data_IF_671719041324
#
_entry.id   IF_671719041324
#
_cell.length_a   1.000
_cell.length_b   1.000
_cell.length_c   1.000
_cell.angle_alpha   90.00
_cell.angle_beta   90.00
_cell.angle_gamma   90.00
#
_symmetry.space_group_name_H-M   'P 1'
#
loop_
_entity.id
_entity.type
_entity.pdbx_description
1 polymer ?
#
# COMPACT_ATOMS: atom_id res chain seq x y z
N UNK A 1 -15.49 23.49 -9.17
CA UNK A 1 -14.76 22.95 -10.74
C UNK A 1 -15.73 21.36 -10.42
N UNK A 2 -16.04 21.06 -11.67
CA UNK A 2 -16.50 19.44 -11.25
C UNK A 2 -15.57 19.20 -11.65
N UNK A 3 -15.14 17.73 -10.64
CA UNK A 3 -14.03 16.55 -10.66
C UNK A 3 -14.61 15.70 -12.28
N UNK A 4 -13.37 15.50 -12.87
CA UNK A 4 -13.36 14.93 -13.84
C UNK A 4 -13.86 13.48 -13.85
N UNK A 5 -14.92 12.44 -14.47
CA UNK A 5 -15.24 10.92 -14.38
C UNK A 5 -14.17 10.12 -14.17
N UNK A 6 -13.38 10.39 -14.71
CA UNK A 6 -11.94 9.79 -15.34
C UNK A 6 -11.13 10.01 -13.84
N UNK A 7 -11.35 10.92 -13.30
CA UNK A 7 -10.34 11.07 -12.40
C UNK A 7 -10.37 10.34 -10.86
N UNK A 8 -9.33 9.81 -9.98
CA UNK A 8 -9.65 9.49 -8.78
C UNK A 8 -8.71 10.17 -8.00
N UNK A 9 -9.06 10.69 -6.85
CA UNK A 9 -8.76 10.99 -5.77
C UNK A 9 -7.28 10.03 -5.10
N UNK A 10 -7.24 9.20 -4.96
CA UNK A 10 -5.64 8.22 -4.73
C UNK A 10 -4.50 9.35 -4.77
N UNK A 11 -4.48 9.39 -6.19
CA UNK A 11 -2.81 9.95 -6.53
C UNK A 11 -2.15 10.77 -5.22
N UNK A 12 -3.79 11.41 -4.88
CA UNK A 12 -3.04 12.91 -3.56
C UNK A 12 -3.32 12.49 -2.47
N UNK A 13 -3.98 11.12 -1.95
CA UNK A 13 -4.56 11.23 -0.45
C UNK A 13 -4.07 9.89 -0.67
N UNK A 14 -3.64 8.91 -1.26
CA UNK A 14 -2.68 7.16 -1.06
C UNK A 14 -2.08 6.70 -1.50
N UNK A 15 -1.42 5.94 -0.49
CA UNK A 15 0.15 5.19 -1.22
C UNK A 15 -0.45 4.07 -0.49
N UNK A 16 0.17 3.47 -1.51
CA UNK A 16 0.45 1.49 -1.87
C UNK A 16 2.08 1.17 -1.33
N UNK A 17 2.37 0.06 -0.71
CA UNK A 17 3.17 -0.21 -0.55
C UNK A 17 3.17 -2.40 -0.75
N UNK A 18 3.51 -2.93 -1.80
CA UNK A 18 3.48 -4.45 -1.78
C UNK A 18 4.56 -4.86 -0.21
N UNK A 19 4.17 -6.22 -0.19
CA UNK A 19 5.07 -7.22 0.84
C UNK A 19 6.59 -6.76 0.06
N UNK A 20 6.70 -6.57 -1.02
CA UNK A 20 7.87 -6.63 -1.79
C UNK A 20 8.65 -5.33 -1.86
N UNK A 21 8.20 -4.72 -1.16
CA UNK A 21 8.24 -3.14 -1.55
C UNK A 21 8.03 -2.19 -2.56
N UNK A 22 7.28 -2.94 -3.94
CA UNK A 22 6.78 -1.99 -4.85
C UNK A 22 5.63 -0.86 -4.12
N UNK A 23 6.11 0.19 -4.90
CA UNK A 23 4.81 1.08 -4.81
C UNK A 23 4.60 1.61 -6.11
N UNK A 24 3.24 2.08 -5.77
CA UNK A 24 2.52 2.06 -7.12
C UNK A 24 0.72 2.73 -6.31
N UNK A 25 0.50 3.73 -7.45
CA UNK A 25 -0.76 4.28 -7.67
C UNK A 25 -1.43 4.04 -6.10
N UNK A 26 -2.09 2.61 -6.32
CA UNK A 26 -2.96 1.97 -5.65
C UNK A 26 -3.05 0.39 -6.03
N UNK A 27 -3.36 -0.48 -5.11
CA UNK A 27 -3.30 -1.92 -5.31
C UNK A 27 -3.80 -2.64 -6.12
N UNK A 28 -4.51 -1.64 -7.03
CA UNK A 28 -5.35 -2.26 -8.14
C UNK A 28 -4.83 -1.24 -9.96
N UNK A 29 -3.87 -0.87 -9.25
CA UNK A 29 -3.56 -0.26 -10.98
C UNK A 29 -2.35 -1.15 -11.15
N UNK A 30 -2.91 -0.90 -12.34
CA UNK A 30 -1.85 -1.49 -13.67
C UNK A 30 -0.97 -0.28 -13.93
N UNK A 31 0.23 -0.10 -13.48
CA UNK A 31 1.17 0.72 -13.78
C UNK A 31 2.31 -0.38 -14.53
N UNK A 32 2.93 -0.16 -15.40
CA UNK A 32 3.87 -0.31 -16.47
C UNK A 32 4.71 -1.59 -15.41
N UNK A 33 5.49 -2.64 -16.08
CA UNK A 33 6.36 -3.24 -15.51
C UNK A 33 7.32 -2.81 -15.20
N UNK A 34 7.75 -1.79 -15.07
CA UNK A 34 8.80 -0.66 -14.70
C UNK A 34 8.74 -0.41 -13.32
N UNK A 35 7.44 -0.69 -12.37
CA UNK A 35 7.80 -0.99 -11.12
C UNK A 35 7.94 -2.71 -10.35
N UNK A 36 8.31 -3.10 -11.08
CA UNK A 36 9.21 -4.37 -11.02
C UNK A 36 10.65 -4.43 -10.97
N UNK A 37 10.67 -3.25 -11.41
CA UNK A 37 12.43 -3.21 -11.83
C UNK A 37 13.25 -2.80 -10.40
N UNK A 38 12.93 -2.80 -9.23
CA UNK A 38 13.17 -2.74 -8.23
C UNK A 38 13.88 -3.95 -7.61
N UNK A 39 12.92 -5.03 -8.28
CA UNK A 39 13.72 -6.36 -8.07
C UNK A 39 14.25 -6.73 -9.15
N UNK A 40 14.75 -6.04 -10.05
CA UNK A 40 14.61 -6.82 -11.60
C UNK A 40 15.41 -5.83 -12.32
N UNK A 41 16.87 -5.47 -12.20
CA UNK A 41 17.68 -5.31 -13.48
C UNK A 41 17.58 -5.54 -14.40
N UNK A 42 16.48 -5.18 -15.53
CA UNK A 42 16.65 -5.63 -16.72
C UNK A 42 17.92 -5.41 -17.64
N UNK A 43 18.78 -4.00 -17.00
CA UNK A 43 19.39 -3.53 -18.13
C UNK A 43 20.78 -4.24 -17.86
N UNK A 44 21.02 -4.90 -16.58
CA UNK A 44 22.21 -5.57 -15.89
C UNK A 44 22.34 -6.94 -16.32
N UNK A 45 21.22 -7.35 -15.93
CA UNK A 45 20.52 -8.84 -16.05
C UNK A 45 21.02 -9.09 -14.34
N UNK A 46 21.44 -8.53 -13.18
CA UNK A 46 22.38 -9.01 -11.93
C UNK A 46 21.09 -8.64 -11.15
N UNK A 47 19.81 -8.56 -11.55
CA UNK A 47 18.58 -8.68 -10.76
C UNK A 47 18.91 -7.78 -9.06
N UNK A 48 19.02 -6.43 -9.05
CA UNK A 48 19.81 -6.01 -8.21
C UNK A 48 18.31 -5.02 -7.45
N UNK A 49 18.16 -5.33 -6.09
CA UNK A 49 17.23 -4.62 -5.71
C UNK A 49 17.67 -3.20 -5.60
N UNK A 50 16.77 -2.18 -5.99
CA UNK A 50 16.75 -1.05 -5.84
C UNK A 50 15.01 -0.35 -5.32
N UNK A 51 14.95 -0.26 -4.06
CA UNK A 51 13.75 0.26 -3.04
C UNK A 51 13.70 1.79 -3.32
N UNK A 52 12.56 2.18 -3.35
CA UNK A 52 12.17 3.19 -3.66
C UNK A 52 11.43 3.87 -2.30
N UNK A 53 11.86 5.08 -2.39
CA UNK A 53 10.81 5.89 -0.92
C UNK A 53 9.50 6.37 -1.37
N UNK A 54 9.17 6.70 -0.04
CA UNK A 54 8.08 7.44 -0.47
C UNK A 54 8.16 8.92 -1.18
N UNK A 55 9.08 9.35 -0.23
CA UNK A 55 9.92 11.11 -0.92
C UNK A 55 9.61 10.65 -2.76
N UNK A 56 10.93 9.85 -2.98
CA UNK A 56 11.14 9.85 -4.18
C UNK A 56 9.90 9.33 -5.34
N UNK A 57 9.07 8.26 -4.68
CA UNK A 57 8.02 8.09 -5.87
C UNK A 57 6.46 8.69 -5.50
N UNK A 58 6.40 9.91 -4.62
CA UNK A 58 4.97 10.94 -4.12
C UNK A 58 5.31 11.87 -5.45
N UNK A 59 6.16 12.69 -5.97
CA UNK A 59 6.18 13.29 -6.77
C UNK A 59 7.38 13.04 -7.89
N UNK A 60 7.60 11.38 -8.13
CA UNK A 60 8.08 11.37 -9.41
C UNK A 60 7.32 11.60 -10.57
N UNK A 61 8.64 11.47 -11.51
CA UNK A 61 8.13 11.89 -12.65
C UNK A 61 6.98 11.10 -13.55
N UNK A 62 6.51 10.04 -13.01
CA UNK A 62 5.68 9.20 -13.43
C UNK A 62 4.32 9.53 -12.58
N UNK A 63 4.35 9.91 -10.67
CA UNK A 63 3.22 10.48 -10.39
C UNK A 63 3.08 11.69 -10.75
N UNK A 64 3.47 12.69 -11.18
CA UNK A 64 3.06 13.41 -11.81
C UNK A 64 2.77 13.49 -13.03
N UNK A 65 3.05 12.69 -13.28
CA UNK A 65 2.22 12.55 -15.31
C UNK A 65 0.76 11.75 -14.47
N UNK A 66 0.78 11.35 -13.95
CA UNK A 66 -0.74 10.62 -13.68
C UNK A 66 -1.92 11.67 -12.67
N UNK A 67 -1.04 12.27 -12.17
CA UNK A 67 -2.03 13.39 -11.73
C UNK A 67 -2.44 14.45 -12.63
N UNK A 68 -1.52 15.31 -13.53
CA UNK A 68 -2.04 15.90 -14.96
C UNK A 68 -2.68 15.36 -15.57
N UNK A 69 -2.51 14.23 -16.22
CA UNK A 69 -3.53 13.35 -16.75
C UNK A 69 -4.87 13.11 -16.43
N UNK A 70 -4.91 12.77 -15.43
CA UNK A 70 -5.81 13.06 -14.75
C UNK A 70 -6.95 14.09 -14.46
N UNK A 71 -6.24 15.47 -14.16
CA UNK A 71 -7.02 16.54 -14.04
C UNK A 71 -7.24 17.47 -15.29
N UNK A 72 -6.67 16.53 -16.47
CA UNK A 72 -6.98 16.87 -17.95
C UNK A 72 -8.27 15.88 -18.05
N UNK A 73 -9.06 15.07 -17.44
CA UNK A 73 -10.00 14.03 -17.57
C UNK A 73 -9.12 13.13 -18.61
N UNK A 74 -8.36 12.65 -18.82
CA UNK A 74 -7.69 11.67 -19.91
C UNK A 74 -8.04 9.98 -19.15
N UNK A 75 -8.49 9.32 -19.82
CA UNK A 75 -8.60 7.57 -19.38
C UNK A 75 -6.91 6.88 -19.40
N UNK A 76 -6.52 6.41 -18.07
CA UNK A 76 -5.08 6.46 -17.75
C UNK A 76 -5.17 4.60 -18.09
N UNK A 77 -4.34 3.97 -19.61
CA UNK A 77 -4.15 2.43 -19.11
C UNK A 77 -3.97 1.93 -17.28
N UNK A 78 -3.56 2.67 -16.74
CA UNK A 78 -2.61 2.27 -15.26
C UNK A 78 -4.18 1.73 -14.25
N UNK A 79 -5.52 2.90 -14.63
CA UNK A 79 -6.62 2.51 -13.99
C UNK A 79 -7.76 1.58 -15.15
N UNK A 80 -7.00 0.80 -15.74
CA UNK A 80 -8.20 -0.34 -16.92
C UNK A 80 -9.09 -0.89 -15.65
N UNK A 81 -8.47 -1.41 -14.57
CA UNK A 81 -9.77 -2.14 -13.74
C UNK A 81 -10.24 -1.46 -13.39
N UNK A 82 -10.75 -0.08 -12.88
CA UNK A 82 -11.54 1.03 -12.48
C UNK A 82 -12.55 1.47 -13.79
N UNK A 83 -11.32 1.73 -15.31
CA UNK A 83 -12.05 1.76 -16.52
C UNK A 83 -13.56 1.00 -17.35
N UNK A 84 -13.09 -0.22 -17.00
CA UNK A 84 -13.91 -1.39 -17.17
C UNK A 84 -14.86 -1.73 -16.52
N UNK A 85 -14.54 -1.89 -15.21
CA UNK A 85 -15.72 -1.98 -14.45
C UNK A 85 -16.92 -1.10 -14.10
N UNK A 86 -16.91 0.20 -14.36
CA UNK A 86 -17.52 1.63 -13.64
C UNK A 86 -19.06 1.15 -13.93
N UNK A 87 -19.80 0.72 -15.14
CA UNK A 87 -20.95 0.12 -15.32
C UNK A 87 -21.85 -0.73 -13.94
N UNK A 88 -21.55 -1.18 -13.03
CA UNK A 88 -21.84 -2.47 -12.39
C UNK A 88 -21.48 -2.45 -10.64
N UNK A 89 -19.94 -2.22 -10.80
CA UNK A 89 -19.60 -2.92 -9.46
C UNK A 89 -18.76 -1.37 -8.61
N UNK A 90 -18.89 -1.93 -7.43
CA UNK A 90 -17.43 -0.43 -6.46
C UNK A 90 -16.45 -0.66 -7.27
N UNK A 91 -15.83 -0.08 -7.63
CA UNK A 91 -14.71 0.14 -8.01
C UNK A 91 -13.42 1.06 -7.11
N UNK A 92 -12.46 1.27 -7.14
CA UNK A 92 -11.62 2.06 -6.11
C UNK A 92 -11.10 3.28 -6.14
N UNK A 93 -11.61 3.55 -7.40
CA UNK A 93 -12.02 5.41 -7.90
C UNK A 93 -12.94 6.08 -6.64
N UNK A 94 -14.40 5.07 -6.97
CA UNK A 94 -15.54 5.20 -6.22
C UNK A 94 -15.15 5.45 -4.42
N UNK A 95 -14.33 4.24 -4.13
CA UNK A 95 -13.93 4.10 -3.03
C UNK A 95 -13.56 5.32 -2.29
N UNK A 96 -12.13 6.12 -3.13
CA UNK A 96 -11.50 6.94 -2.67
C UNK A 96 -11.95 8.25 -2.79
N UNK A 97 -13.24 8.60 -4.06
CA UNK A 97 -13.82 9.58 -4.20
C UNK A 97 -15.03 9.09 -3.00
N UNK A 98 -15.15 8.67 -2.28
CA UNK A 98 -16.14 8.82 -0.98
C UNK A 98 -15.77 9.09 -0.03
N UNK A 99 -14.55 8.47 0.02
CA UNK A 99 -13.73 8.72 1.90
C UNK A 99 -13.62 10.41 1.80
N UNK A 100 -12.94 10.92 0.81
CA UNK A 100 -12.23 12.10 0.12
C UNK A 100 -12.46 13.05 -0.21
N UNK A 101 -13.87 13.29 -1.15
CA UNK A 101 -14.29 13.98 -1.82
C UNK A 101 -13.80 15.32 -1.29
N UNK A 102 -13.91 15.89 0.32
CA UNK A 102 -13.96 16.57 0.96
C UNK A 102 -12.74 17.49 0.72
N UNK A 103 -11.47 16.64 0.91
CA UNK A 103 -10.83 17.13 -0.34
C UNK A 103 -10.01 17.68 -1.55
N UNK A 104 -10.96 17.87 -2.48
CA UNK A 104 -11.21 17.68 -3.58
C UNK A 104 -10.87 19.84 -4.17
N UNK A 105 -10.85 20.44 -3.05
CA UNK A 105 -10.71 22.01 -3.27
C UNK A 105 -9.36 21.67 -3.04
N UNK A 106 -8.61 21.33 -1.93
CA UNK A 106 -7.11 20.87 -1.80
C UNK A 106 -6.63 20.61 -2.44
N UNK A 107 -6.90 19.65 -3.26
CA UNK A 107 -5.93 18.94 -4.81
C UNK A 107 -5.93 19.64 -5.33
N UNK A 108 -7.38 20.89 -5.98
CA UNK A 108 -7.13 21.66 -6.96
C UNK A 108 -5.95 22.66 -6.49
N UNK A 109 -6.34 23.14 -5.36
CA UNK A 109 -5.12 24.61 -4.78
C UNK A 109 -3.78 24.07 -4.77
N UNK A 110 -3.46 22.56 -4.62
CA UNK A 110 -1.97 22.10 -3.98
C UNK A 110 -1.26 21.29 -5.72
N UNK A 111 -1.66 21.34 -6.05
CA UNK A 111 -1.50 20.92 -7.87
C UNK A 111 -0.86 21.94 -8.38
N UNK A 112 0.67 21.89 -8.95
CA UNK A 112 1.09 22.47 -10.01
C UNK A 112 0.65 22.02 -11.17
N UNK A 113 1.03 22.77 -12.40
CA UNK A 113 0.62 22.10 -13.72
C UNK A 113 1.36 21.14 -14.34
N UNK A 114 2.88 20.63 -13.37
CA UNK A 114 3.25 20.10 -13.93
C UNK A 114 3.06 18.48 -13.22
N UNK A 115 2.18 18.64 -12.16
CA UNK A 115 1.32 17.45 -11.64
C UNK A 115 1.89 17.27 -10.42
N UNK A 116 3.06 18.63 -10.04
CA UNK A 116 3.81 18.24 -8.48
C UNK A 116 2.82 18.70 -7.73
N UNK A 117 2.40 18.27 -6.50
CA UNK A 117 2.13 18.08 -5.11
C UNK A 117 2.41 18.27 -4.03
N UNK A 118 1.86 19.80 -2.96
CA UNK A 118 2.42 19.58 -1.86
C UNK A 118 1.48 18.93 -1.29
N UNK A 119 0.35 18.61 -1.22
CA UNK A 119 -0.09 17.27 -0.70
C UNK A 119 0.96 15.98 0.05
N UNK A 120 0.50 15.43 1.39
CA UNK A 120 0.88 14.06 1.84
C UNK A 120 -0.08 13.33 1.63
N UNK A 121 0.27 12.07 1.97
CA UNK A 121 -0.71 10.93 1.64
C UNK A 121 -1.42 10.65 3.56
N UNK A 122 -2.57 10.28 3.30
CA UNK A 122 -3.48 10.22 4.49
C UNK A 122 -3.93 8.76 4.41
N UNK A 123 -4.28 7.95 3.54
CA UNK A 123 -4.66 6.83 3.17
C UNK A 123 -3.24 5.58 3.09
N UNK A 124 -3.36 5.04 3.62
CA UNK A 124 -2.19 4.02 3.71
C UNK A 124 -2.50 2.41 3.46
N UNK A 125 -1.75 1.88 2.68
CA UNK A 125 -1.80 0.38 2.35
C UNK A 125 -0.60 -0.09 2.25
N UNK A 126 0.09 -0.19 3.62
CA UNK A 126 1.45 -0.35 3.64
C UNK A 126 1.14 -2.03 4.15
N UNK A 127 1.52 -2.76 3.11
CA UNK A 127 2.02 -4.45 3.61
C UNK A 127 3.77 -4.61 4.23
N UNK A 128 3.79 -4.95 5.23
CA UNK A 128 5.00 -4.86 5.96
C UNK A 128 5.39 -5.70 5.56
N UNK A 129 4.93 -7.05 5.29
CA UNK A 129 5.51 -8.48 5.23
C UNK A 129 4.92 -9.77 4.33
N UNK A 130 4.82 -10.22 3.50
CA UNK A 130 4.20 -11.54 3.19
C UNK A 130 4.01 -12.35 4.60
N UNK A 131 4.40 -12.22 6.00
CA UNK A 131 4.74 -12.97 6.95
C UNK A 131 2.69 -13.44 7.12
N UNK A 132 2.63 -14.30 7.05
CA UNK A 132 1.04 -15.53 6.99
C UNK A 132 1.46 -16.74 7.74
N UNK A 133 0.66 -17.14 8.63
CA UNK A 133 0.47 -18.88 8.92
C UNK A 133 -0.43 -19.80 7.91
N UNK A 134 -1.09 -18.79 6.78
CA UNK A 134 -1.97 -19.93 6.36
C UNK A 134 -1.81 -19.98 4.62
N UNK A 135 -1.95 -20.67 4.12
CA UNK A 135 -2.22 -21.19 2.89
C UNK A 135 -3.32 -21.35 2.07
N UNK A 136 -3.62 -19.79 2.06
CA UNK A 136 -5.08 -19.71 0.93
C UNK A 136 -4.75 -19.71 -0.09
N UNK A 137 -6.06 -20.68 -0.94
CA UNK A 137 -5.91 -20.82 -2.37
C UNK A 137 -5.88 -19.58 -3.32
N UNK A 138 -5.95 -18.54 -2.72
CA UNK A 138 -6.61 -17.25 -3.22
C UNK A 138 -5.10 -16.43 -2.75
N UNK A 139 -4.51 -17.23 -2.48
CA UNK A 139 -2.98 -16.14 -2.16
C UNK A 139 -1.70 -16.82 -2.38
N UNK A 140 -0.40 -16.11 -3.03
CA UNK A 140 0.09 -16.70 -3.43
C UNK A 140 1.54 -16.36 -2.58
N UNK A 141 2.70 -16.63 -3.10
CA UNK A 141 3.90 -16.63 -2.43
C UNK A 141 4.30 -15.63 -1.86
N UNK A 142 4.05 -14.45 -2.73
CA UNK A 142 3.93 -12.62 -2.38
C UNK A 142 3.58 -12.66 -0.94
N UNK A 143 2.02 -12.71 -0.65
CA UNK A 143 1.33 -12.65 -0.24
C UNK A 143 0.94 -13.61 1.61
N UNK A 144 2.04 -14.78 1.11
CA UNK A 144 2.32 -15.77 1.89
C UNK A 144 3.29 -16.11 2.25
N UNK A 145 4.23 -16.15 3.56
CA UNK A 145 5.41 -16.76 3.61
C UNK A 145 5.48 -18.26 3.97
N UNK A 146 3.90 -18.76 4.63
CA UNK A 146 3.59 -20.05 4.51
C UNK A 146 4.08 -20.54 2.66
N UNK A 147 3.33 -19.58 1.97
CA UNK A 147 3.34 -20.67 0.45
C UNK A 147 4.87 -20.12 -0.06
N UNK A 148 5.25 -19.59 0.20
CA UNK A 148 6.80 -18.99 0.09
C UNK A 148 7.82 -20.05 0.41
N UNK A 149 7.90 -20.70 1.65
CA UNK A 149 8.43 -21.61 1.99
C UNK A 149 8.32 -22.86 1.44
N UNK A 150 7.06 -23.58 1.08
CA UNK A 150 6.23 -24.39 0.85
C UNK A 150 7.15 -24.57 -0.85
N UNK A 151 7.16 -23.71 -1.44
CA UNK A 151 7.67 -23.72 -3.15
C UNK A 151 9.37 -23.45 -3.00
N UNK A 152 9.94 -23.20 -2.10
CA UNK A 152 11.25 -23.42 -1.75
C UNK A 152 12.07 -24.49 -1.37
N UNK A 153 10.86 -25.23 -0.28
CA UNK A 153 11.11 -26.35 0.36
C UNK A 153 10.97 -27.66 -0.87
N UNK A 154 9.62 -27.54 -1.31
CA UNK A 154 9.81 -28.22 -2.49
C UNK A 154 10.12 -28.40 -4.14
N UNK A 155 11.13 -27.15 -4.23
CA UNK A 155 12.49 -26.86 -5.56
C UNK A 155 11.43 -26.86 -6.58
N UNK A 156 10.10 -25.51 -5.99
CA UNK A 156 8.77 -25.61 -6.84
C UNK A 156 9.21 -24.23 -7.25
N UNK A 157 9.78 -23.44 -7.52
CA UNK A 157 10.06 -21.43 -7.65
C UNK A 157 10.98 -21.94 -8.62
N UNK A 158 10.45 -21.54 -9.99
CA UNK A 158 11.35 -20.91 -11.52
C UNK A 158 12.04 -20.00 -10.89
N UNK A 159 13.41 -20.62 -10.70
CA UNK A 159 14.70 -19.60 -10.90
C UNK A 159 14.68 -19.12 -12.23
N UNK A 160 14.77 -19.25 -13.24
CA UNK A 160 14.95 -18.48 -14.27
C UNK A 160 14.16 -17.41 -14.87
N UNK A 161 13.06 -17.13 -13.98
CA UNK A 161 12.04 -16.09 -13.69
C UNK A 161 12.25 -15.33 -13.12
N UNK A 162 12.77 -14.03 -13.53
CA UNK A 162 13.30 -12.81 -12.95
C UNK A 162 11.99 -12.31 -11.94
N UNK A 163 10.79 -12.20 -11.99
CA UNK A 163 9.90 -12.42 -10.97
C UNK A 163 9.66 -13.47 -9.83
N UNK A 164 11.04 -14.16 -9.63
CA UNK A 164 11.27 -15.13 -8.32
C UNK A 164 12.20 -14.59 -7.26
N UNK A 165 12.67 -13.34 -7.97
CA UNK A 165 14.41 -13.31 -7.85
C UNK A 165 14.24 -12.42 -6.69
N UNK A 166 13.16 -11.92 -5.85
CA UNK A 166 12.74 -11.19 -4.62
C UNK A 166 12.64 -12.39 -3.38
N UNK A 167 12.41 -13.66 -4.03
CA UNK A 167 12.54 -14.83 -3.11
C UNK A 167 14.09 -15.20 -2.59
N UNK A 168 15.44 -14.97 -3.40
CA UNK A 168 16.67 -14.86 -3.08
C UNK A 168 17.14 -14.53 -1.54
N UNK A 169 17.56 -15.43 -0.97
CA UNK A 169 18.09 -15.01 0.30
C UNK A 169 18.46 -13.45 0.41
N UNK A 170 19.57 -13.05 -0.34
CA UNK A 170 19.82 -11.63 -0.57
C UNK A 170 19.18 -10.66 -0.70
N UNK A 171 18.12 -11.12 -1.52
CA UNK A 171 17.31 -9.74 -1.82
C UNK A 171 16.34 -9.87 -0.71
N UNK A 172 15.76 -10.96 -0.12
CA UNK A 172 14.72 -11.04 0.61
C UNK A 172 15.50 -10.08 2.11
N UNK A 173 16.53 -9.94 2.51
CA UNK A 173 17.36 -9.62 3.32
C UNK A 173 17.33 -8.46 3.80
N UNK A 174 17.46 -8.10 1.97
CA UNK A 174 17.57 -6.17 1.59
C UNK A 174 15.97 -5.89 1.73
N UNK A 175 15.18 -6.39 1.44
CA UNK A 175 13.80 -6.40 1.11
C UNK A 175 13.41 -5.88 2.54
N UNK A 176 13.91 -7.04 3.43
CA UNK A 176 13.62 -6.99 5.52
C UNK A 176 14.07 -5.94 5.77
N UNK A 177 15.28 -5.72 5.35
CA UNK A 177 16.14 -4.25 5.99
C UNK A 177 14.78 -2.89 5.73
N UNK A 178 14.88 -2.96 4.68
CA UNK A 178 14.12 -1.97 3.81
C UNK A 178 12.76 -1.81 4.80
N UNK A 179 12.13 -2.32 4.99
CA UNK A 179 10.80 -2.42 5.60
C UNK A 179 11.21 -1.87 7.00
N UNK A 180 12.07 -2.70 7.84
CA UNK A 180 12.34 -2.19 8.91
C UNK A 180 13.40 -1.03 9.25
N UNK A 181 13.26 -0.56 8.53
CA UNK A 181 14.25 1.13 8.42
C UNK A 181 13.19 1.73 7.90
N UNK A 182 13.64 2.15 6.70
CA UNK A 182 12.55 3.21 5.84
C UNK A 182 11.23 3.63 5.87
N UNK A 183 10.67 2.07 5.59
CA UNK A 183 9.09 2.10 5.22
C UNK A 183 8.61 2.03 7.10
N UNK A 184 9.48 1.60 7.70
CA UNK A 184 8.60 1.85 9.23
C UNK A 184 8.69 3.31 9.87
N UNK A 185 9.68 4.07 9.52
CA UNK A 185 9.97 5.41 9.42
C UNK A 185 9.07 5.89 8.85
N UNK A 186 8.19 5.81 7.90
CA UNK A 186 7.52 6.96 6.80
C UNK A 186 6.28 6.72 7.64
N UNK A 187 5.70 5.77 7.90
CA UNK A 187 4.56 5.02 8.48
C UNK A 187 4.59 5.98 9.74
N UNK A 188 5.70 5.26 10.56
CA UNK A 188 5.68 5.90 12.06
C UNK A 188 5.77 7.57 11.84
N UNK A 189 6.40 8.57 11.24
CA UNK A 189 6.48 9.63 10.56
C UNK A 189 4.77 10.58 10.58
N UNK A 190 4.14 9.35 9.66
CA UNK A 190 2.54 9.87 9.37
C UNK A 190 1.84 9.73 10.51
N UNK A 191 1.91 9.02 11.85
CA UNK A 191 1.22 8.48 12.79
C UNK A 191 1.43 9.83 14.01
N UNK A 192 3.04 9.57 14.41
CA UNK A 192 3.61 10.86 14.98
C UNK A 192 3.19 12.87 14.39
N UNK A 193 2.95 12.09 13.40
CA UNK A 193 1.94 14.24 12.95
C UNK A 193 0.62 13.64 12.37
N UNK A 194 -0.56 12.82 13.33
CA UNK A 194 -1.39 12.98 12.49
C UNK A 194 -1.99 13.11 11.64
N UNK A 195 -1.21 12.36 10.61
CA UNK A 195 -1.68 12.16 8.89
C UNK A 195 -2.85 10.86 8.91
N UNK A 196 -2.57 10.03 9.39
CA UNK A 196 -3.34 9.31 9.19
C UNK A 196 -5.33 9.17 9.27
N UNK A 197 -5.84 9.31 8.46
CA UNK A 197 -6.92 9.26 8.04
C UNK A 197 -7.79 7.58 8.08
N UNK A 198 -7.09 6.81 6.84
CA UNK A 198 -7.40 5.68 6.47
C UNK A 198 -6.37 5.12 6.92
N UNK A 199 -6.17 3.67 7.01
CA UNK A 199 -5.24 2.39 7.23
C UNK A 199 -6.08 1.37 6.84
N UNK A 200 -5.09 0.68 5.39
CA UNK A 200 -5.84 -0.91 5.59
C UNK A 200 -4.58 -1.83 5.12
N UNK A 201 -4.99 -2.97 6.64
CA UNK A 201 -4.07 -3.66 7.09
C UNK A 201 -4.31 -5.01 6.27
N UNK A 202 -3.30 -5.41 5.38
CA UNK A 202 -3.23 -6.30 4.17
C UNK A 202 -2.42 -6.62 4.26
N UNK A 203 -1.28 -8.18 3.20
CA UNK A 203 -0.43 -8.17 2.90
C UNK A 203 -0.53 -9.92 3.32
N UNK A 204 0.23 -10.30 4.21
CA UNK A 204 0.21 -11.59 4.72
C UNK A 204 -0.53 -11.88 6.03
N UNK A 205 -0.46 -11.86 7.27
CA UNK A 205 -1.64 -11.59 8.16
C UNK A 205 -1.17 -10.85 8.99
N UNK A 206 -1.84 -9.43 8.81
CA UNK A 206 -1.51 -8.22 9.51
C UNK A 206 -1.48 -8.12 10.94
N UNK A 207 -1.88 -9.27 12.08
CA UNK A 207 -2.11 -9.39 12.92
C UNK A 207 -1.49 -10.01 13.76
N UNK A 208 -0.30 -10.57 12.62
CA UNK A 208 1.50 -11.18 13.24
C UNK A 208 2.21 -10.35 12.92
N UNK A 209 1.93 -8.86 12.62
CA UNK A 209 2.79 -7.88 12.59
C UNK A 209 3.63 -7.08 13.80
N UNK A 210 4.41 -6.89 14.06
CA UNK A 210 4.58 -5.93 15.21
C UNK A 210 4.36 -4.61 15.52
N UNK A 211 4.64 -4.34 13.74
CA UNK A 211 4.53 -2.79 12.95
C UNK A 211 2.72 -2.60 13.73
N UNK A 212 1.83 -3.76 12.81
CA UNK A 212 0.12 -3.04 13.27
C UNK A 212 0.14 -2.58 15.25
N UNK A 213 0.35 -3.79 15.90
CA UNK A 213 0.01 -3.55 17.07
C UNK A 213 0.65 -2.04 17.96
N UNK A 214 1.87 -1.83 17.54
CA UNK A 214 2.43 -0.39 18.18
C UNK A 214 2.05 0.73 17.49
N UNK A 215 1.39 0.43 16.11
CA UNK A 215 0.89 2.02 15.56
C UNK A 215 -0.71 2.19 16.01
N UNK A 216 -1.19 0.78 15.88
CA UNK A 216 -2.62 1.02 15.56
C UNK A 216 -2.87 1.31 17.66
N UNK A 217 -1.80 0.92 17.94
CA UNK A 217 -1.89 1.37 19.72
C UNK A 217 -1.31 2.95 19.81
N UNK A 218 -0.31 3.65 19.07
CA UNK A 218 0.33 4.86 19.48
C UNK A 218 -0.83 5.89 19.07
N UNK A 219 -1.37 5.59 17.66
CA UNK A 219 -2.74 5.95 17.15
C UNK A 219 -4.08 6.53 18.65
N UNK A 220 -4.11 5.52 18.88
CA UNK A 220 -5.13 5.56 20.11
C UNK A 220 -4.35 6.21 21.68
N UNK A 221 -3.12 6.04 21.40
CA UNK A 221 -2.64 7.31 22.50
C UNK A 221 -2.11 8.59 22.40
N UNK A 222 -2.30 8.58 20.63
CA UNK A 222 -2.16 10.49 20.32
C UNK A 222 -4.05 10.60 20.46
N UNK A 223 -4.78 10.33 20.71
CA UNK A 223 -6.47 10.40 20.60
C UNK A 223 -6.59 11.18 18.95
N UNK A 224 -6.27 9.97 18.21
CA UNK A 224 -6.20 10.08 16.88
C UNK A 224 -7.48 9.36 16.14
N UNK A 225 -7.98 8.20 17.00
CA UNK A 225 -8.23 7.03 16.81
C UNK A 225 -10.32 7.69 16.61
N UNK A 226 -10.50 8.66 16.64
CA UNK A 226 -11.86 9.22 16.30
C UNK A 226 -12.08 9.73 15.05
N UNK A 227 -11.01 9.70 14.60
CA UNK A 227 -10.97 10.43 12.63
C UNK A 227 -10.61 9.17 11.72
N UNK A 228 -9.97 7.91 12.19
CA UNK A 228 -9.14 6.68 10.99
C UNK A 228 -10.49 5.78 11.62
N UNK A 229 -9.70 5.35 9.75
CA UNK A 229 -10.93 4.38 9.21
C UNK A 229 -10.42 2.82 9.25
N UNK A 230 -10.16 2.64 10.02
CA UNK A 230 -9.18 0.86 9.80
C UNK A 230 -9.77 -0.22 8.83
N UNK A 231 -9.27 -1.03 7.77
CA UNK A 231 -9.84 -1.99 7.31
C UNK A 231 -8.52 -3.06 7.22
N UNK A 232 -9.16 -4.18 7.29
CA UNK A 232 -8.57 -5.46 7.75
C UNK A 232 -8.78 -6.58 6.58
N UNK A 233 -7.98 -7.14 6.23
CA UNK A 233 -7.66 -8.23 5.78
C UNK A 233 -6.81 -9.33 6.29
N UNK A 234 -7.70 -10.34 7.06
CA UNK A 234 -7.04 -10.94 8.25
C UNK A 234 -7.79 -12.50 8.20
N UNK A 235 -6.83 -13.27 8.91
CA UNK A 235 -7.53 -14.31 8.84
C UNK A 235 -7.81 -14.42 10.41
N UNK A 236 -8.00 -13.68 11.39
CA UNK A 236 -8.13 -13.37 12.76
C UNK A 236 -7.52 -14.74 13.61
N UNK A 237 -6.07 -15.10 13.47
CA UNK A 237 -5.84 -16.15 13.96
C UNK A 237 -5.00 -15.85 15.42
N UNK A 238 -4.87 -14.48 15.59
CA UNK A 238 -4.34 -13.45 16.15
C UNK A 238 -5.02 -12.43 17.13
N UNK A 239 -5.86 -12.49 17.73
CA UNK A 239 -6.46 -11.08 18.26
C UNK A 239 -5.81 -10.15 19.49
N UNK A 240 -4.64 -10.59 20.05
CA UNK A 240 -4.05 -10.18 21.22
C UNK A 240 -2.62 -10.31 20.90
N UNK A 241 -1.77 -9.38 21.56
CA UNK A 241 -0.20 -9.51 21.06
C UNK A 241 0.26 -8.62 22.37
N UNK A 242 1.13 -8.98 22.67
CA UNK A 242 1.66 -8.34 23.99
C UNK A 242 0.68 -7.45 25.03
N UNK A 243 -0.34 -8.11 25.60
CA UNK A 243 -1.44 -7.76 26.23
C UNK A 243 -2.57 -6.55 25.92
N UNK A 244 -2.33 -6.60 25.13
CA UNK A 244 -2.84 -5.05 23.95
C UNK A 244 -4.16 -6.46 23.30
N UNK A 245 -5.20 -6.18 23.18
CA UNK A 245 -6.49 -7.02 22.84
C UNK A 245 -6.75 -6.06 21.02
N UNK A 246 -7.29 -6.64 20.54
CA UNK A 246 -7.59 -5.56 19.16
C UNK A 246 -9.12 -4.95 19.06
N UNK A 247 -9.97 -5.97 19.75
CA UNK A 247 -10.83 -5.15 20.02
C UNK A 247 -11.67 -4.15 20.56
N UNK A 248 -11.09 -4.52 22.30
CA UNK A 248 -11.00 -3.73 23.14
C UNK A 248 -10.28 -2.44 23.62
N UNK A 249 -9.18 -2.56 23.37
CA UNK A 249 -7.41 -1.71 23.27
C UNK A 249 -7.91 -0.89 22.32
N UNK A 250 -7.98 -1.50 20.91
CA UNK A 250 -7.82 -0.45 19.81
C UNK A 250 -8.97 0.00 19.20
N UNK A 251 -10.04 -1.07 18.66
CA UNK A 251 -10.50 -0.66 17.49
C UNK A 251 -12.04 -0.57 18.38
N UNK A 252 -12.32 -0.64 19.22
CA UNK A 252 -12.97 0.58 20.21
C UNK A 252 -12.60 1.94 20.40
N UNK A 253 -11.49 2.39 20.06
CA UNK A 253 -11.22 4.10 20.10
C UNK A 253 -11.00 4.27 18.40
N UNK A 254 -11.58 3.47 17.75
CA UNK A 254 -11.24 4.10 16.02
C UNK A 254 -12.70 3.94 15.79
N UNK A 255 -12.89 4.98 14.67
CA UNK A 255 -13.73 5.86 14.43
C UNK A 255 -15.06 4.76 13.90
N UNK A 256 -14.34 4.10 12.57
CA UNK A 256 -14.73 3.24 12.46
C UNK A 256 -13.96 2.08 11.60
N UNK A 257 -14.69 0.81 11.45
CA UNK A 257 -13.72 0.05 10.79
C UNK A 257 -14.29 -1.49 10.25
N UNK A 258 -13.36 -2.14 9.51
CA UNK A 258 -13.98 -3.22 8.59
C UNK A 258 -13.16 -4.45 8.94
N UNK A 259 -13.95 -5.44 9.06
CA UNK A 259 -12.82 -6.87 8.88
C UNK A 259 -13.34 -7.81 7.72
#
# INVERSE_FOLDING_TARGET
>A
MNKPDTMCLAPWVHTYLSPQTERRMCCASREPAQNFRQYIDTESGTGQYIPVTLEEHWNSNHMRSVRRRMMAGETLPECEVCNDRLLNTSVYRTYFDHLFQHKLPEVYANTQPDGTTTMEPVSWDYRFSNLCNFKCRTCGDMLSSAWESEQKQNNMVNWADPKNNWMRDSIRDSISQFQDSQIEAEFAAAVEQHRVEEIYWVGGEPLMYEQHWRHMKRIVELGDGPRVYARYNTNLSRVRYGGVDLFDDILAHIRDWQI
#
